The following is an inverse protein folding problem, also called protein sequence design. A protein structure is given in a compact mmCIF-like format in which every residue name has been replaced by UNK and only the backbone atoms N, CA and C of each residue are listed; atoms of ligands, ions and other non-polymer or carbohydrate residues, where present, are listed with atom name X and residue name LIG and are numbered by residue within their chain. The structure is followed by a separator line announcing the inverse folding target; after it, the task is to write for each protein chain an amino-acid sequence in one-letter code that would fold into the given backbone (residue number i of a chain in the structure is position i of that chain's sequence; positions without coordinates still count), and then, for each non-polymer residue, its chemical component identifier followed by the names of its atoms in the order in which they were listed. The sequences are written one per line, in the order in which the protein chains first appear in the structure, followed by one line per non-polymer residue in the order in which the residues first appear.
data_IF_973653910729
#
_entry.id   IF_973653910729
#
_cell.length_a   1.000
_cell.length_b   1.000
_cell.length_c   1.000
_cell.angle_alpha   90.00
_cell.angle_beta   90.00
_cell.angle_gamma   90.00
#
_symmetry.space_group_name_H-M   'P 1'
#
loop_
_entity.id
_entity.type
_entity.pdbx_description
1 polymer ?
#
# COMPACT_ATOMS: atom_id res chain seq x y z
N UNK A 1 15.75 17.20 -4.69
CA UNK A 1 14.95 17.25 -5.14
C UNK A 1 14.20 16.63 -4.27
N UNK A 2 13.36 16.45 -4.13
CA UNK A 2 12.53 16.64 -3.11
C UNK A 2 12.04 14.98 -3.70
N UNK A 3 11.88 14.28 -2.36
CA UNK A 3 11.65 13.22 -2.64
C UNK A 3 10.89 12.61 -2.03
N UNK A 4 9.32 13.42 -2.00
CA UNK A 4 8.40 12.46 -1.66
C UNK A 4 7.51 11.71 -1.80
N UNK A 5 7.22 11.86 -1.47
CA UNK A 5 6.28 10.13 -2.55
C UNK A 5 6.86 9.03 -2.51
N UNK A 6 8.36 8.81 -1.94
CA UNK A 6 8.71 7.91 -2.52
C UNK A 6 7.64 6.16 -2.35
N UNK A 7 7.33 5.75 -3.68
CA UNK A 7 6.37 4.33 -3.61
C UNK A 7 7.17 3.08 -3.87
N UNK A 8 6.12 1.63 -2.97
CA UNK A 8 6.52 0.74 -2.87
C UNK A 8 5.71 0.41 -3.43
N UNK A 9 6.13 -1.23 -4.34
CA UNK A 9 4.65 -1.37 -5.33
C UNK A 9 4.56 -3.09 -4.51
N UNK A 10 4.10 -3.59 -4.54
CA UNK A 10 3.64 -4.87 -4.31
C UNK A 10 2.80 -5.52 -5.19
N UNK A 11 3.42 -6.55 -6.12
CA UNK A 11 1.84 -6.71 -7.13
C UNK A 11 2.44 -8.74 -7.18
N UNK A 12 0.70 -8.98 -7.17
CA UNK A 12 0.95 -10.61 -7.65
C UNK A 12 -0.59 -10.72 -8.20
N UNK A 13 -0.28 -11.29 -9.16
CA UNK A 13 -1.57 -11.42 -10.48
C UNK A 13 -1.82 -10.20 -10.63
N UNK A 14 -3.30 -10.06 -10.33
CA UNK A 14 -4.35 -8.59 -10.57
C UNK A 14 -4.26 -8.01 -9.40
N UNK A 15 -3.58 -8.20 -8.27
CA UNK A 15 -3.31 -7.28 -7.04
C UNK A 15 -2.47 -6.76 -6.74
N UNK A 16 -2.28 -5.85 -6.56
CA UNK A 16 -1.25 -4.14 -6.21
C UNK A 16 -2.06 -3.45 -5.41
N UNK A 17 -0.77 -3.33 -4.54
CA UNK A 17 -0.86 -2.51 -3.40
C UNK A 17 0.46 -1.42 -3.79
N UNK A 18 0.19 -0.51 -3.46
CA UNK A 18 0.96 0.65 -3.50
C UNK A 18 1.22 1.79 -2.21
N UNK A 19 2.27 1.68 -1.81
CA UNK A 19 2.78 2.55 -0.37
C UNK A 19 3.35 3.70 -1.18
N UNK A 20 2.62 4.74 -0.20
CA UNK A 20 2.88 6.24 -0.81
C UNK A 20 3.06 7.58 0.36
N UNK A 21 4.49 7.70 0.27
CA UNK A 21 4.98 8.49 1.55
C UNK A 21 4.99 9.90 1.35
N UNK A 22 4.45 10.54 2.26
CA UNK A 22 4.12 11.49 2.27
C UNK A 22 4.12 12.38 3.89
N UNK A 23 3.23 12.60 4.33
CA UNK A 23 3.74 13.25 5.85
C UNK A 23 2.98 12.12 6.56
N UNK A 24 2.43 11.14 6.08
CA UNK A 24 2.13 9.82 6.61
C UNK A 24 2.51 8.77 5.58
N UNK A 25 2.11 7.49 6.06
CA UNK A 25 2.16 6.35 4.60
C UNK A 25 1.01 6.22 4.58
N UNK A 26 0.48 6.27 2.80
CA UNK A 26 -1.07 5.58 2.71
C UNK A 26 -0.77 5.04 1.39
N UNK A 27 -1.16 3.65 2.07
CA UNK A 27 -1.18 2.44 1.13
C UNK A 27 -2.70 2.15 -0.37
N UNK A 28 -2.30 2.55 -1.03
CA UNK A 28 -3.60 2.20 -2.16
C UNK A 28 -3.65 0.57 -2.35
N UNK A 29 -4.56 0.20 -2.45
CA UNK A 29 -4.91 -1.39 -2.95
C UNK A 29 -5.69 -1.57 -4.21
N UNK A 30 -5.29 -1.88 -5.16
CA UNK A 30 -5.68 -1.76 -6.34
C UNK A 30 -6.21 -3.55 -7.19
N UNK A 31 -7.07 -3.69 -7.57
CA UNK A 31 -7.55 -5.37 -8.40
C UNK A 31 -7.80 -4.60 -9.71
N UNK A 32 -7.04 -5.28 -10.15
CA UNK A 32 -6.61 -5.10 -11.94
C UNK A 32 -6.34 -3.76 -11.62
N UNK A 33 -7.18 -2.66 -12.57
CA UNK A 33 -6.75 -1.18 -13.04
C UNK A 33 -7.31 -0.40 -12.27
N UNK A 34 -8.53 -1.14 -11.16
CA UNK A 34 -9.35 0.03 -10.24
C UNK A 34 -8.62 0.00 -8.86
N UNK A 35 -8.69 1.42 -7.90
CA UNK A 35 -8.28 1.41 -7.06
C UNK A 35 -9.41 0.88 -5.94
N UNK A 36 -9.49 -0.35 -5.26
CA UNK A 36 -10.34 -1.27 -4.47
C UNK A 36 -10.39 -0.06 -3.10
N UNK A 37 -9.12 -0.08 -2.98
CA UNK A 37 -9.22 0.96 -0.99
C UNK A 37 -8.01 1.36 -1.23
N UNK A 38 -8.10 2.47 -0.24
CA UNK A 38 -7.09 3.45 0.10
C UNK A 38 -6.66 3.57 1.36
N UNK A 39 -5.81 3.22 2.23
CA UNK A 39 -5.43 3.28 4.00
C UNK A 39 -4.56 3.91 4.24
N UNK A 40 -4.70 5.04 4.37
CA UNK A 40 -3.94 5.89 5.53
C UNK A 40 -3.29 5.27 6.40
N UNK A 41 -2.01 5.11 7.17
CA UNK A 41 -1.57 4.88 8.43
C UNK A 41 -1.01 5.81 8.66
N UNK A 42 -2.09 6.61 9.31
CA UNK A 42 -1.16 7.58 10.24
C UNK A 42 -0.61 7.14 11.61
N UNK A 43 0.45 7.94 11.96
CA UNK A 43 0.99 7.24 13.08
C UNK A 43 1.70 5.90 12.97
N UNK A 44 1.45 4.86 11.72
CA UNK A 44 2.25 3.99 11.74
C UNK A 44 3.40 3.85 10.60
N UNK A 45 4.68 2.62 11.39
CA UNK A 45 5.89 2.62 10.57
C UNK A 45 5.71 2.01 9.22
N UNK A 46 6.79 2.55 8.52
CA UNK A 46 6.73 1.67 7.16
C UNK A 46 6.56 0.58 6.95
N UNK A 47 7.50 -0.61 7.99
CA UNK A 47 7.15 -1.65 8.20
C UNK A 47 5.72 -2.16 8.12
N UNK A 48 4.90 -1.56 8.67
CA UNK A 48 3.42 -1.54 8.84
C UNK A 48 2.58 -1.35 7.95
N UNK A 49 3.14 -0.48 6.89
CA UNK A 49 2.36 -0.27 5.88
C UNK A 49 2.75 -1.46 4.81
N UNK A 50 3.72 -1.86 4.77
CA UNK A 50 4.53 -2.68 4.03
C UNK A 50 3.54 -4.26 4.39
N UNK A 51 3.67 -4.95 5.73
CA UNK A 51 2.93 -6.07 5.82
C UNK A 51 1.69 -5.98 5.91
N UNK A 52 0.85 -4.72 5.40
CA UNK A 52 -0.59 -4.45 5.42
C UNK A 52 -0.73 -5.15 3.48
N UNK A 53 0.11 -4.27 2.82
CA UNK A 53 0.56 -4.54 1.09
C UNK A 53 0.64 -5.86 1.22
N UNK A 54 1.42 -6.30 1.84
CA UNK A 54 1.88 -7.76 1.46
C UNK A 54 0.90 -9.12 1.71
N UNK A 55 0.18 -8.78 2.91
CA UNK A 55 -1.16 -9.66 3.28
C UNK A 55 -1.91 -9.19 1.96
N UNK A 56 -2.56 -7.72 1.38
CA UNK A 56 -3.09 -8.27 0.69
C UNK A 56 -2.83 -8.36 -0.77
N UNK A 57 -1.62 -8.79 -0.92
CA UNK A 57 -1.06 -8.86 -2.44
C UNK A 57 -1.47 -10.47 -2.32
N UNK A 58 -1.09 -11.23 -1.49
CA UNK A 58 -1.35 -12.59 -1.16
C UNK A 58 -2.59 -13.41 -1.26
N UNK A 59 -3.86 -11.78 -1.12
CA UNK A 59 -4.91 -12.45 -0.91
C UNK A 59 -5.64 -12.65 0.86
N UNK A 60 -4.64 -12.34 1.57
CA UNK A 60 -5.28 -12.84 2.61
C UNK A 60 -5.81 -11.13 3.29
N UNK A 61 -7.18 -11.10 3.64
CA UNK A 61 -7.57 -9.91 4.25
C UNK A 61 -7.77 -10.08 5.69
N UNK A 62 -7.45 -9.10 6.40
CA UNK A 62 -7.89 -9.12 7.37
C UNK A 62 -8.92 -8.36 7.79
N UNK A 63 -9.70 -7.97 7.90
CA UNK A 63 -11.12 -7.58 8.27
C UNK A 63 -10.94 -6.21 8.11
#
# INVERSE_FOLDING_TARGET
MVKNGETVEFKKENRRAVIIEETHYVVKLYVGDELAEERPMYGKSKRYAEDCAENWENGVING
#
